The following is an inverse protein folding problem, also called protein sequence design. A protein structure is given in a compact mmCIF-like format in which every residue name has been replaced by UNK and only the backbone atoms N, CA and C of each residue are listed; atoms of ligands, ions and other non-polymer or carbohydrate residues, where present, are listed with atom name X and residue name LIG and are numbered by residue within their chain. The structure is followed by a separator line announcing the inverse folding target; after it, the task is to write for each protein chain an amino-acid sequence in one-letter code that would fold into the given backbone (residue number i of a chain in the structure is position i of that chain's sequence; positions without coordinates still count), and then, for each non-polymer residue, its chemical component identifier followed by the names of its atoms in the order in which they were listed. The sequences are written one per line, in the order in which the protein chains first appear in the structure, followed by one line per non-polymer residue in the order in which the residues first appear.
data_IF_214516729139
#
_entry.id   IF_214516729139
#
_cell.length_a   1.000
_cell.length_b   1.000
_cell.length_c   1.000
_cell.angle_alpha   90.00
_cell.angle_beta   90.00
_cell.angle_gamma   90.00
#
_symmetry.space_group_name_H-M   'P 1'
#
loop_
_entity.id
_entity.type
_entity.pdbx_description
1 polymer ?
#
# COMPACT_ATOMS: atom_id res chain seq x y z
N UNK A 1 18.41 -12.12 -43.25
CA UNK A 1 17.81 -13.09 -42.01
C UNK A 1 17.34 -11.61 -41.36
N UNK A 2 15.91 -11.68 -41.12
CA UNK A 2 15.78 -10.42 -40.39
C UNK A 2 15.16 -11.25 -38.96
N UNK A 3 16.04 -10.52 -38.08
CA UNK A 3 15.67 -10.19 -36.64
C UNK A 3 14.16 -9.52 -36.18
N UNK A 4 13.35 -10.67 -35.83
CA UNK A 4 11.98 -10.12 -35.50
C UNK A 4 12.02 -10.44 -33.77
N UNK A 5 12.68 -9.23 -32.85
CA UNK A 5 12.29 -9.35 -31.33
C UNK A 5 12.28 -8.52 -30.62
N UNK A 6 11.48 -7.19 -31.18
CA UNK A 6 11.12 -6.17 -30.55
C UNK A 6 9.67 -5.74 -30.28
N UNK A 7 9.04 -6.21 -30.25
CA UNK A 7 7.36 -5.98 -30.51
C UNK A 7 6.31 -6.47 -29.01
N UNK A 8 6.78 -7.01 -28.62
CA UNK A 8 5.82 -7.73 -27.43
C UNK A 8 5.81 -6.86 -26.18
N UNK A 9 6.92 -5.89 -26.30
CA UNK A 9 6.70 -5.22 -24.68
C UNK A 9 6.51 -3.78 -24.80
N UNK A 10 5.54 -3.35 -25.82
CA UNK A 10 4.79 -1.92 -26.27
C UNK A 10 3.44 -2.03 -25.76
N UNK A 11 2.99 -3.23 -25.28
CA UNK A 11 1.35 -3.70 -25.95
C UNK A 11 0.79 -3.58 -24.23
N UNK A 12 1.76 -3.87 -22.94
CA UNK A 12 0.86 -3.49 -21.75
C UNK A 12 0.63 -2.40 -21.08
N UNK A 13 1.39 -1.12 -22.07
CA UNK A 13 1.29 0.09 -21.62
C UNK A 13 0.34 0.89 -21.83
N UNK A 14 -0.47 0.20 -23.11
CA UNK A 14 -2.08 0.59 -23.34
C UNK A 14 -3.25 0.11 -22.47
N UNK A 15 -3.04 -0.72 -21.66
CA UNK A 15 -4.04 -1.59 -21.05
C UNK A 15 -4.79 -0.73 -20.09
N UNK A 16 -6.33 -0.45 -20.33
CA UNK A 16 -6.21 0.58 -19.38
C UNK A 16 -6.34 0.09 -17.74
N UNK A 17 -5.91 0.73 -16.74
CA UNK A 17 -6.28 0.75 -15.24
C UNK A 17 -7.60 -0.60 -15.16
N UNK A 18 -7.33 -1.47 -14.33
CA UNK A 18 -8.61 -2.72 -13.84
C UNK A 18 -9.20 -1.99 -13.06
N UNK A 19 -10.29 -1.54 -12.87
CA UNK A 19 -11.41 -0.69 -11.94
C UNK A 19 -11.09 -1.22 -10.33
N UNK A 20 -10.92 0.35 -9.66
CA UNK A 20 -10.86 -0.47 -8.22
C UNK A 20 -11.09 -1.11 -7.74
N UNK A 21 -11.45 -2.10 -7.08
CA UNK A 21 -12.48 -2.76 -5.61
C UNK A 21 -13.37 -1.80 -5.38
N UNK A 22 -14.70 -2.04 -5.52
CA UNK A 22 -15.88 -1.30 -5.10
C UNK A 22 -16.03 -2.13 -3.69
N UNK A 23 -15.97 -3.17 -2.97
CA UNK A 23 -16.18 -3.79 -1.83
C UNK A 23 -14.76 -4.46 -1.60
N UNK A 24 -15.59 -4.55 0.57
CA UNK A 24 -14.35 -4.84 1.06
C UNK A 24 -13.47 -6.26 0.78
N UNK A 25 -14.65 -7.03 0.40
CA UNK A 25 -14.30 -8.63 -0.64
C UNK A 25 -13.46 -8.73 -1.70
N UNK A 26 -13.75 -8.11 -2.38
CA UNK A 26 -12.57 -7.43 -3.57
C UNK A 26 -11.33 -6.69 -3.02
N UNK A 27 -11.32 -5.99 -1.92
CA UNK A 27 -9.87 -5.35 -1.20
C UNK A 27 -9.01 -6.64 -0.62
N UNK A 28 -10.27 -7.58 0.01
CA UNK A 28 -9.50 -8.87 1.02
C UNK A 28 -8.68 -9.95 0.02
N UNK A 29 -9.34 -9.82 -1.65
CA UNK A 29 -8.57 -10.76 -2.51
C UNK A 29 -7.33 -10.19 -2.72
N UNK A 30 -7.65 -8.53 -2.82
CA UNK A 30 -6.29 -7.93 -3.60
C UNK A 30 -5.21 -7.89 -2.17
N UNK A 31 -5.41 -7.89 -1.20
CA UNK A 31 -4.22 -7.53 -0.14
C UNK A 31 -3.75 -9.14 0.18
N UNK A 32 -4.78 -10.35 -0.16
CA UNK A 32 -3.99 -12.14 -0.35
C UNK A 32 -3.18 -11.92 -1.53
N UNK A 33 -3.61 -11.54 -2.21
CA UNK A 33 -2.27 -11.29 -3.40
C UNK A 33 -1.04 -10.36 -3.23
N UNK A 34 -0.77 -9.37 -2.81
CA UNK A 34 -0.19 -8.39 -2.23
C UNK A 34 0.84 -9.25 -1.18
N UNK A 35 -0.25 -9.49 -0.12
CA UNK A 35 1.02 -10.63 0.84
C UNK A 35 1.59 -11.41 0.04
N UNK A 36 0.98 -12.62 -0.84
CA UNK A 36 1.81 -13.28 -1.62
C UNK A 36 2.41 -12.83 -1.87
N UNK A 37 3.15 -11.65 -2.75
CA UNK A 37 4.25 -11.48 -3.38
C UNK A 37 5.24 -11.48 -2.58
N UNK A 38 4.69 -10.26 -1.04
CA UNK A 38 5.59 -10.46 -0.53
C UNK A 38 6.36 -11.21 -0.18
N UNK A 39 5.72 -12.23 0.47
CA UNK A 39 6.25 -13.37 1.07
C UNK A 39 6.89 -14.68 -0.33
N UNK A 40 6.53 -14.34 -1.57
CA UNK A 40 7.23 -14.86 -3.13
C UNK A 40 6.80 -16.22 -2.98
N UNK A 41 5.57 -16.23 -2.52
CA UNK A 41 4.79 -17.94 -2.40
C UNK A 41 3.54 -17.22 -4.06
N UNK A 42 2.98 -15.92 -4.42
CA UNK A 42 2.44 -15.33 -5.64
C UNK A 42 2.91 -16.36 -6.56
N UNK A 43 1.51 -17.06 -6.90
CA UNK A 43 2.03 -18.39 -8.28
C UNK A 43 1.35 -17.46 -9.53
N UNK A 44 1.17 -16.50 -9.32
CA UNK A 44 0.67 -14.90 -10.43
C UNK A 44 1.93 -14.92 -11.33
N UNK A 45 1.40 -13.67 -11.78
CA UNK A 45 2.55 -12.36 -12.53
C UNK A 45 2.56 -11.31 -11.64
N UNK A 46 3.49 -11.66 -10.71
CA UNK A 46 3.67 -10.70 -9.46
C UNK A 46 4.19 -9.47 -10.11
N UNK A 47 5.09 -9.43 -11.01
CA UNK A 47 5.22 -7.96 -11.64
C UNK A 47 3.96 -7.33 -12.12
N UNK A 48 2.98 -7.74 -13.29
CA UNK A 48 2.45 -7.10 -13.76
C UNK A 48 1.28 -6.85 -12.13
N UNK A 49 1.38 -7.67 -11.35
CA UNK A 49 -0.14 -7.80 -10.73
C UNK A 49 0.29 -5.69 -9.75
N UNK A 50 2.03 -5.67 -9.13
CA UNK A 50 2.70 -4.30 -8.86
C UNK A 50 2.39 -3.60 -10.27
N UNK A 51 2.27 -3.12 -11.23
CA UNK A 51 2.24 -2.51 -11.92
C UNK A 51 1.23 -1.75 -12.26
N UNK A 52 0.05 -2.94 -12.47
CA UNK A 52 -1.49 -2.67 -11.92
C UNK A 52 -1.73 -1.98 -10.32
N UNK A 53 -0.64 -2.07 -9.72
CA UNK A 53 -1.29 -1.35 -8.26
C UNK A 53 -0.71 -0.13 -8.70
N UNK A 54 0.52 0.52 -9.25
CA UNK A 54 1.13 1.83 -9.59
C UNK A 54 0.22 2.32 -10.22
N UNK A 55 -0.54 1.60 -11.42
CA UNK A 55 -1.43 2.27 -12.28
C UNK A 55 -2.73 3.00 -11.36
N UNK A 56 -3.48 1.54 -10.33
CA UNK A 56 -4.18 2.33 -9.50
C UNK A 56 -3.92 3.83 -8.63
N UNK A 57 -3.55 3.15 -8.24
CA UNK A 57 -2.81 4.37 -7.29
C UNK A 57 -2.51 5.96 -8.35
N UNK A 58 -2.10 5.79 -9.28
CA UNK A 58 -2.15 7.43 -10.34
C UNK A 58 -3.65 7.73 -10.24
N UNK A 59 -4.01 6.85 -10.85
CA UNK A 59 -5.77 7.08 -11.00
C UNK A 59 -6.54 8.15 -9.72
N UNK A 60 -6.12 6.89 -8.89
CA UNK A 60 -7.01 7.57 -7.55
C UNK A 60 -5.96 8.91 -6.92
N UNK A 61 -4.99 9.20 -7.05
CA UNK A 61 -4.41 10.19 -6.59
C UNK A 61 -4.70 11.20 -7.53
N UNK A 62 -5.06 11.36 -9.35
CA UNK A 62 -5.25 12.32 -9.71
C UNK A 62 -6.87 12.47 -9.94
N UNK A 63 -7.82 11.62 -8.99
CA UNK A 63 -8.82 11.98 -8.81
C UNK A 63 -9.58 12.36 -7.03
N UNK A 64 -8.49 12.53 -6.34
CA UNK A 64 -8.60 12.38 -5.04
C UNK A 64 -9.34 11.64 -4.38
N UNK A 65 -9.16 10.49 -4.77
CA UNK A 65 -9.93 8.64 -4.49
C UNK A 65 -9.82 8.73 -2.77
N UNK A 66 -10.94 7.78 -2.38
CA UNK A 66 -10.53 7.70 -1.08
C UNK A 66 -9.69 6.67 -0.80
N UNK A 67 -9.82 5.99 -1.61
CA UNK A 67 -8.92 4.36 -1.92
C UNK A 67 -7.46 5.05 -2.34
N UNK A 68 -7.01 5.83 -2.17
CA UNK A 68 -5.44 6.30 -2.54
C UNK A 68 -4.58 5.75 -1.16
N UNK A 69 -4.88 5.65 0.12
CA UNK A 69 -4.40 4.91 1.06
C UNK A 69 -4.24 3.51 0.78
N UNK A 70 -4.76 2.41 0.44
CA UNK A 70 -4.77 1.36 0.19
C UNK A 70 -4.14 1.19 -1.38
N UNK A 71 -3.81 1.94 -2.52
CA UNK A 71 -2.95 1.86 -3.07
C UNK A 71 -1.91 1.89 -2.07
N UNK A 72 -1.27 3.15 -2.03
CA UNK A 72 -0.29 3.46 -1.66
C UNK A 72 0.49 2.32 -0.43
N UNK A 73 -0.05 2.23 0.66
CA UNK A 73 0.41 1.19 1.27
C UNK A 73 0.34 -0.42 0.56
N UNK A 74 -0.56 -0.98 -0.34
CA UNK A 74 -0.10 -1.77 -1.45
C UNK A 74 1.30 -2.01 -2.20
N UNK A 75 1.52 -0.86 -2.68
CA UNK A 75 2.73 -0.83 -3.09
C UNK A 75 3.89 -1.01 -1.69
N UNK A 76 4.26 -0.23 -1.09
CA UNK A 76 4.93 -0.67 0.29
C UNK A 76 5.29 -2.02 0.92
N UNK A 77 3.33 -2.84 0.98
CA UNK A 77 3.97 -3.93 1.41
C UNK A 77 4.73 -5.08 0.43
N UNK A 78 4.65 -4.54 -1.23
CA UNK A 78 5.25 -5.30 -2.54
C UNK A 78 6.50 -5.19 -2.50
N UNK A 79 7.09 -3.93 -1.69
CA UNK A 79 8.13 -3.28 -1.98
C UNK A 79 9.47 -4.30 -1.98
N UNK A 80 9.25 -5.45 -1.25
CA UNK A 80 10.31 -6.10 -0.94
C UNK A 80 10.44 -6.88 -2.62
N UNK A 81 9.26 -7.51 -2.78
CA UNK A 81 9.40 -7.71 -3.93
C UNK A 81 10.11 -7.06 -5.20
N UNK A 82 9.74 -5.49 -5.33
CA UNK A 82 10.32 -4.83 -6.41
C UNK A 82 12.06 -4.65 -6.13
N UNK A 83 12.31 -3.94 -4.74
CA UNK A 83 13.92 -4.21 -4.15
C UNK A 83 14.41 -5.18 -4.11
N UNK A 84 13.92 -6.31 -4.14
CA UNK A 84 15.28 -7.94 -3.55
C UNK A 84 14.91 -8.75 -4.87
N UNK A 85 13.68 -9.03 -5.60
CA UNK A 85 13.35 -9.90 -6.41
C UNK A 85 13.06 -9.20 -7.75
N UNK A 86 14.22 -7.89 -8.41
CA UNK A 86 14.57 -7.36 -9.25
C UNK A 86 13.43 -7.59 -10.11
N UNK A 87 12.41 -6.97 -10.23
CA UNK A 87 11.32 -7.22 -11.99
C UNK A 87 12.14 -6.31 -12.82
N UNK A 88 11.67 -6.21 -13.91
CA UNK A 88 12.32 -5.05 -14.75
C UNK A 88 12.00 -3.82 -14.96
N UNK A 89 13.48 -3.49 -15.29
CA UNK A 89 14.13 -2.01 -14.79
C UNK A 89 12.26 -0.87 -15.06
N UNK A 90 11.76 -1.80 -16.52
CA UNK A 90 10.24 -0.90 -16.63
C UNK A 90 8.89 -0.79 -15.23
N UNK A 91 8.67 -1.92 -14.94
CA UNK A 91 8.43 -2.06 -13.31
C UNK A 91 8.68 -1.58 -12.55
N UNK A 92 9.87 -1.46 -12.08
CA UNK A 92 10.65 -0.97 -10.98
C UNK A 92 10.58 0.75 -11.79
N UNK A 93 11.05 1.34 -12.61
CA UNK A 93 10.58 2.55 -13.09
C UNK A 93 9.19 3.31 -12.46
N UNK A 94 8.10 2.52 -13.16
CA UNK A 94 6.90 2.82 -13.27
C UNK A 94 6.01 2.98 -11.41
N UNK A 95 6.94 1.76 -10.76
CA UNK A 95 6.28 1.77 -9.18
C UNK A 95 6.87 3.68 -8.30
N UNK A 96 7.93 3.80 -8.76
CA UNK A 96 8.84 4.90 -8.38
C UNK A 96 8.11 6.08 -8.73
N UNK A 97 7.58 5.93 -10.58
CA UNK A 97 6.71 7.24 -10.52
C UNK A 97 5.70 7.55 -10.17
N UNK A 98 4.44 6.40 -10.03
CA UNK A 98 2.98 6.20 -8.61
C UNK A 98 3.84 6.71 -7.36
N UNK A 99 4.89 6.52 -6.72
CA UNK A 99 5.29 6.52 -5.24
C UNK A 99 5.59 8.38 -5.44
N UNK A 100 6.32 8.23 -6.48
CA UNK A 100 6.22 10.07 -6.51
C UNK A 100 5.28 11.18 -7.14
N UNK A 101 4.44 10.55 -7.56
CA UNK A 101 3.10 11.05 -7.75
C UNK A 101 2.21 11.37 -6.25
N UNK A 102 2.45 10.12 -5.20
CA UNK A 102 1.87 10.26 -3.96
C UNK A 102 2.54 11.56 -3.06
N UNK A 103 3.96 11.28 -3.35
CA UNK A 103 4.82 12.41 -2.46
C UNK A 103 4.63 13.95 -2.83
N UNK A 104 4.63 14.57 -3.95
CA UNK A 104 4.21 15.35 -4.85
C UNK A 104 2.71 15.88 -4.49
N UNK A 105 1.91 15.21 -4.47
CA UNK A 105 0.40 16.00 -4.17
C UNK A 105 -0.03 15.49 -2.73
N UNK A 106 0.90 14.92 -1.69
CA UNK A 106 0.20 15.25 -0.61
C UNK A 106 1.24 15.63 0.91
N UNK A 107 2.41 15.44 -0.13
CA UNK A 107 3.81 15.51 0.83
C UNK A 107 3.64 17.29 1.72
N UNK A 108 2.68 18.22 1.06
CA UNK A 108 2.62 19.39 1.66
C UNK A 108 1.37 19.71 2.48
N UNK A 109 0.75 18.40 2.51
CA UNK A 109 -0.57 18.49 3.37
C UNK A 109 -0.30 18.57 4.85
N UNK A 110 -1.06 19.76 5.52
CA UNK A 110 -0.79 19.42 6.87
C UNK A 110 -1.68 18.87 7.40
N UNK A 111 -1.37 17.94 8.39
CA UNK A 111 -2.35 17.39 9.63
C UNK A 111 -1.94 17.49 10.96
N UNK A 112 -2.91 17.21 11.89
CA UNK A 112 -3.17 17.78 13.26
C UNK A 112 -2.44 16.44 13.99
N UNK A 113 -1.87 14.91 13.47
CA UNK A 113 -1.60 14.16 14.15
C UNK A 113 -0.33 14.69 14.89
N UNK A 114 0.04 14.36 16.40
CA UNK A 114 1.02 13.86 16.86
C UNK A 114 2.40 12.99 16.57
N UNK A 115 1.83 12.37 15.79
CA UNK A 115 2.79 11.03 15.33
C UNK A 115 2.28 10.67 14.20
N UNK A 116 3.69 9.83 13.64
CA UNK A 116 3.21 9.47 12.01
C UNK A 116 4.27 7.80 11.85
N UNK A 117 3.21 7.01 11.75
CA UNK A 117 4.06 5.80 10.93
C UNK A 117 5.46 5.72 10.35
N UNK A 118 4.85 6.88 9.46
CA UNK A 118 6.27 6.65 8.20
C UNK A 118 7.25 7.19 8.66
N UNK A 119 7.54 8.33 9.90
CA UNK A 119 8.84 8.65 10.73
C UNK A 119 9.68 7.60 11.04
N UNK A 120 8.93 6.32 11.73
CA UNK A 120 9.79 5.25 12.15
C UNK A 120 9.41 4.14 11.23
N UNK A 121 9.62 4.52 10.03
CA UNK A 121 9.62 3.35 8.84
C UNK A 121 9.70 1.99 9.17
N UNK A 122 9.22 1.03 8.92
CA UNK A 122 8.73 -0.44 9.15
C UNK A 122 10.17 -0.47 8.57
N UNK A 123 10.76 -2.12 9.61
CA UNK A 123 11.91 -2.95 9.34
C UNK A 123 10.91 -3.69 8.65
N UNK A 124 11.96 -4.77 7.60
CA UNK A 124 11.02 -5.91 7.62
C UNK A 124 10.42 -6.75 8.21
N UNK A 125 10.29 -6.71 9.56
CA UNK A 125 9.14 -7.53 10.88
C UNK A 125 8.78 -6.60 10.96
N UNK A 126 8.00 -5.21 10.74
CA UNK A 126 6.84 -4.24 10.76
C UNK A 126 6.13 -4.40 9.31
N UNK A 127 6.47 -4.96 8.32
CA UNK A 127 5.72 -5.24 7.18
C UNK A 127 4.66 -6.23 7.53
N UNK A 128 4.81 -7.17 8.15
CA UNK A 128 4.02 -8.21 8.69
C UNK A 128 2.82 -7.61 9.23
N UNK A 129 2.75 -6.80 9.94
CA UNK A 129 1.56 -5.79 10.06
C UNK A 129 0.96 -4.80 9.23
N UNK A 130 1.37 -4.66 8.39
CA UNK A 130 0.56 -4.18 7.13
C UNK A 130 -0.51 -4.41 6.83
N UNK A 131 -0.53 -6.08 6.22
CA UNK A 131 -1.88 -6.61 5.88
C UNK A 131 -3.25 -5.82 6.63
N UNK A 132 -2.98 -6.27 8.57
CA UNK A 132 -3.95 -5.63 9.02
C UNK A 132 -4.22 -4.49 8.74
N UNK A 133 -3.34 -3.31 8.55
CA UNK A 133 -3.63 -2.30 8.26
C UNK A 133 -4.47 -2.35 6.74
N UNK A 134 -4.30 -2.49 5.62
CA UNK A 134 -4.78 -2.71 4.33
C UNK A 134 -6.61 -3.26 4.67
N UNK A 135 -6.39 -4.98 6.14
CA UNK A 135 -7.54 -4.96 6.11
C UNK A 135 -8.57 -3.93 6.78
N UNK A 136 -7.88 -3.17 7.73
CA UNK A 136 -8.25 -1.96 8.35
C UNK A 136 -9.32 -0.85 7.37
N UNK A 137 -7.96 -0.56 6.98
CA UNK A 137 -8.96 0.69 5.68
C UNK A 137 -9.61 -0.06 4.98
N UNK A 138 -9.80 -1.38 4.52
CA UNK A 138 -10.61 -1.93 3.49
C UNK A 138 -12.05 -2.30 4.03
N UNK A 139 -12.14 -2.45 5.66
CA UNK A 139 -13.11 -2.68 6.28
C UNK A 139 -13.63 -1.49 7.67
N UNK A 140 -14.45 -0.28 6.99
CA UNK A 140 -14.98 0.67 8.08
C UNK A 140 -15.27 0.32 9.12
N UNK A 141 -16.24 -0.96 8.77
CA UNK A 141 -17.06 -1.29 9.80
C UNK A 141 -16.54 -2.40 11.02
N UNK A 142 -15.01 -2.82 10.76
CA UNK A 142 -14.08 -2.80 11.95
C UNK A 142 -13.39 -2.30 12.81
N UNK A 143 -13.53 -1.17 11.65
CA UNK A 143 -12.77 -0.22 12.79
C UNK A 143 -13.58 0.57 13.71
N UNK A 144 -15.09 0.34 13.43
CA UNK A 144 -15.58 1.06 14.73
C UNK A 144 -15.79 0.12 15.86
N UNK A 145 -15.67 -1.40 15.54
CA UNK A 145 -15.95 -2.44 16.50
C UNK A 145 -14.52 -2.36 17.46
N UNK A 146 -13.62 -1.97 16.65
CA UNK A 146 -12.34 -2.21 17.10
C UNK A 146 -11.99 -0.54 18.16
N UNK A 147 -12.68 0.77 17.71
CA UNK A 147 -12.43 1.57 18.51
C UNK A 147 -13.67 1.78 19.74
N UNK A 148 -15.08 0.41 19.72
CA UNK A 148 -15.67 0.18 20.69
C UNK A 148 -15.01 -0.52 21.85
N UNK A 149 -13.88 -1.16 20.90
CA UNK A 149 -13.29 -1.90 21.69
C UNK A 149 -12.00 -1.58 22.94
N UNK A 150 -11.52 -0.69 22.41
CA UNK A 150 -10.58 -0.05 23.09
C UNK A 150 -10.86 1.28 23.97
N UNK A 151 -12.10 1.57 23.41
CA UNK A 151 -13.06 2.41 24.44
C UNK A 151 -13.36 1.76 26.11
N UNK A 152 -13.44 0.03 25.66
CA UNK A 152 -13.56 -0.62 27.21
C UNK A 152 -12.48 -0.66 27.46
N UNK A 153 -12.11 0.27 29.20
CA UNK A 153 -10.88 0.13 30.08
C UNK A 153 -10.33 -1.27 30.44
N UNK A 154 -11.58 -2.31 30.29
CA UNK A 154 -11.79 -3.95 31.10
C UNK A 154 -10.87 -4.57 29.98
N UNK A 155 -11.18 -4.25 28.64
CA UNK A 155 -10.78 -5.22 27.38
C UNK A 155 -9.46 -4.41 26.71
N UNK A 156 -8.76 -3.69 27.69
CA UNK A 156 -7.58 -3.01 27.21
C UNK A 156 -6.90 -4.42 27.30
N UNK A 157 -5.55 -4.48 26.11
CA UNK A 157 -4.76 -4.97 25.99
C UNK A 157 -3.51 -4.69 26.98
N UNK A 158 -2.62 -5.44 28.14
CA UNK A 158 -2.24 -5.66 29.02
C UNK A 158 -0.83 -4.64 28.82
N UNK A 159 -0.34 -4.00 29.45
CA UNK A 159 0.41 -3.09 29.15
C UNK A 159 1.57 -3.31 28.51
N UNK A 160 1.91 -4.67 28.84
CA UNK A 160 3.66 -5.52 28.57
C UNK A 160 2.96 -6.11 26.46
N UNK A 161 2.43 -5.87 25.78
CA UNK A 161 1.16 -5.74 24.41
C UNK A 161 2.68 -5.22 23.77
N UNK A 162 3.71 -5.05 23.53
CA UNK A 162 4.39 -4.54 22.31
C UNK A 162 3.91 -4.04 21.28
N UNK A 163 3.41 -4.21 20.73
CA UNK A 163 2.70 -3.75 19.99
C UNK A 163 1.68 -2.51 19.85
N UNK A 164 2.73 -1.62 19.18
CA UNK A 164 2.47 -0.11 19.11
C UNK A 164 1.87 -0.26 17.82
N UNK A 165 1.58 -0.88 16.94
CA UNK A 165 0.33 -1.45 16.11
C UNK A 165 -0.87 -1.14 16.30
N UNK A 166 -1.18 -1.92 17.60
CA UNK A 166 -2.63 -2.05 18.26
C UNK A 166 -3.16 -1.08 18.96
N UNK A 167 -2.10 0.13 19.68
CA UNK A 167 -2.30 0.66 20.73
C UNK A 167 -2.47 2.51 20.39
N UNK A 168 -2.51 2.47 18.95
CA UNK A 168 -1.91 3.98 18.41
C UNK A 168 -2.51 4.60 17.01
N UNK A 169 -2.83 3.51 16.25
CA UNK A 169 -2.50 4.00 15.09
C UNK A 169 -4.28 3.54 14.28
N UNK A 170 -5.17 4.18 14.61
CA UNK A 170 -6.54 4.37 13.72
C UNK A 170 -6.43 4.51 12.31
N UNK A 171 -7.48 4.22 11.92
CA UNK A 171 -7.59 4.11 10.23
C UNK A 171 -7.14 5.60 9.81
N UNK A 172 -7.38 6.72 10.34
CA UNK A 172 -7.43 8.40 10.07
C UNK A 172 -5.75 8.16 10.14
N UNK A 173 -5.08 8.03 10.97
CA UNK A 173 -3.54 7.96 11.43
C UNK A 173 -3.30 7.45 9.88
N UNK A 174 -3.59 5.84 9.95
CA UNK A 174 -2.49 5.44 8.41
C UNK A 174 -2.89 6.07 7.11
N UNK A 175 -4.36 6.92 7.08
CA UNK A 175 -4.47 7.58 5.90
C UNK A 175 -4.12 9.09 5.95
N UNK A 176 -3.40 9.55 6.97
CA UNK A 176 -3.00 10.86 6.83
C UNK A 176 -1.66 10.93 5.95
N UNK A 177 -2.48 12.33 4.76
CA UNK A 177 -1.52 12.62 3.74
C UNK A 177 -0.39 12.62 4.26
N UNK A 178 0.45 12.86 5.23
CA UNK A 178 1.97 12.69 6.06
C UNK A 178 2.50 11.38 5.82
N UNK A 179 1.66 10.21 6.32
CA UNK A 179 1.83 9.14 6.51
C UNK A 179 1.93 8.54 4.42
N UNK A 180 1.05 8.53 4.06
CA UNK A 180 1.58 8.30 2.48
C UNK A 180 2.54 8.76 1.78
N UNK A 181 2.92 9.76 1.94
CA UNK A 181 4.02 10.88 1.22
C UNK A 181 5.07 10.66 1.77
N UNK A 182 5.69 9.96 3.15
CA UNK A 182 6.64 9.80 4.14
C UNK A 182 6.84 8.01 3.53
N UNK A 183 6.16 7.16 3.30
CA UNK A 183 6.38 5.86 2.57
C UNK A 183 6.29 5.77 1.59
N UNK A 184 5.73 6.93 0.58
CA UNK A 184 6.33 7.10 -0.67
C UNK A 184 7.84 7.52 -1.17
N UNK A 185 8.21 8.42 0.10
CA UNK A 185 9.31 8.85 -0.13
C UNK A 185 10.47 8.18 -0.13
N UNK A 186 10.04 7.28 1.55
CA UNK A 186 11.06 5.92 1.44
C UNK A 186 11.07 5.10 0.77
N UNK A 187 10.22 4.39 -0.06
CA UNK A 187 10.06 3.74 -1.21
C UNK A 187 11.24 4.36 -2.39
N UNK A 188 11.24 5.55 -2.93
CA UNK A 188 11.82 6.48 -3.91
C UNK A 188 13.54 6.82 -3.16
N UNK A 189 14.14 7.07 -1.99
CA UNK A 189 15.21 6.94 -1.37
C UNK A 189 16.38 5.70 -1.64
#
# INVERSE_FOLDING_TARGET
MAHTDTIEDRYDDELPPVPAPTTPAEWDGLIEEWDEIRHGYYLGDAQRAVVECARNLEVSVAAGGPETPLWTLGLVLTGPYVVYARPDAAAETRVLEAMGVVERALGETPCAHEAHPCDDMPLDAELDNFRYVLEMLAHPERDAAHEAALADEENWPDEDSENWYERLMTREIWACPRNLAGFARAFSD
#
